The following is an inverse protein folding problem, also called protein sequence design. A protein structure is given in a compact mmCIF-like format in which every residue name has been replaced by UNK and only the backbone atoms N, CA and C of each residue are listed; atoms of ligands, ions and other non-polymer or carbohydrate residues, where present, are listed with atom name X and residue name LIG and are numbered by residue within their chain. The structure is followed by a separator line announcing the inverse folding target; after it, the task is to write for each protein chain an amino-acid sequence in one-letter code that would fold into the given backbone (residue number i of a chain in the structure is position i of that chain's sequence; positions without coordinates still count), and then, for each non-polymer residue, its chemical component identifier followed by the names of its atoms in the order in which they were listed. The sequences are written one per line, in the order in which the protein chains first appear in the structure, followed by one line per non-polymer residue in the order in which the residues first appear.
data_IF_955301622235
#
_entry.id   IF_955301622235
#
_cell.length_a   1.000
_cell.length_b   1.000
_cell.length_c   1.000
_cell.angle_alpha   90.00
_cell.angle_beta   90.00
_cell.angle_gamma   90.00
#
_symmetry.space_group_name_H-M   'P 1'
#
loop_
_entity.id
_entity.type
_entity.pdbx_description
1 polymer ?
#
# COMPACT_ATOMS: atom_id res chain seq x y z
N UNK A 1 -6.40 -6.56 -16.68
CA UNK A 1 -6.19 -5.81 -14.88
C UNK A 1 -5.05 -5.92 -14.50
N UNK A 2 -4.05 -6.93 -14.89
CA UNK A 2 -3.17 -7.68 -14.05
C UNK A 2 -1.95 -6.56 -14.45
N UNK A 3 -1.99 -5.63 -15.24
CA UNK A 3 -0.38 -4.70 -15.44
C UNK A 3 -0.91 -3.67 -14.40
N UNK A 4 -2.17 -3.23 -13.76
CA UNK A 4 -1.68 -2.24 -12.91
C UNK A 4 -1.02 -2.63 -11.24
N UNK A 5 -2.10 -3.90 -11.17
CA UNK A 5 -1.45 -4.32 -9.81
C UNK A 5 0.35 -4.12 -9.93
N UNK A 6 0.83 -5.10 -10.90
CA UNK A 6 2.28 -5.48 -11.12
C UNK A 6 3.26 -3.73 -11.34
N UNK A 7 2.42 -2.75 -11.43
CA UNK A 7 3.15 -1.65 -11.85
C UNK A 7 3.22 -1.01 -10.34
N UNK A 8 1.87 -0.88 -9.46
CA UNK A 8 2.02 -0.26 -8.38
C UNK A 8 2.77 -1.38 -7.32
N UNK A 9 2.87 -2.23 -7.21
CA UNK A 9 3.99 -3.13 -6.91
C UNK A 9 5.21 -2.59 -7.11
N UNK A 10 5.66 -2.71 -8.48
CA UNK A 10 6.94 -2.29 -8.96
C UNK A 10 7.55 -0.80 -8.54
N UNK A 11 6.37 0.05 -8.65
CA UNK A 11 6.84 1.04 -8.06
C UNK A 11 7.13 1.38 -6.54
N UNK A 12 6.68 0.74 -5.53
CA UNK A 12 6.71 0.24 -4.04
C UNK A 12 7.99 0.42 -3.77
N UNK A 13 8.22 -1.08 -4.53
CA UNK A 13 9.45 -1.75 -4.43
C UNK A 13 11.07 -1.22 -5.05
N UNK A 14 10.35 -0.39 -5.60
CA UNK A 14 11.43 0.16 -6.57
C UNK A 14 11.99 1.66 -5.30
N UNK A 15 11.12 2.36 -4.52
CA UNK A 15 10.97 3.53 -4.09
C UNK A 15 11.54 2.71 -2.53
N UNK A 16 12.81 3.49 -1.99
CA UNK A 16 13.70 2.97 -1.10
C UNK A 16 12.66 3.01 0.40
N UNK A 17 11.96 4.33 0.77
CA UNK A 17 11.01 4.61 1.45
C UNK A 17 9.48 3.74 1.27
N UNK A 18 8.80 3.56 0.27
CA UNK A 18 8.57 2.33 0.42
C UNK A 18 8.41 1.56 0.77
N UNK A 19 9.64 0.47 0.16
CA UNK A 19 10.28 -0.94 0.75
C UNK A 19 10.39 -0.88 2.09
N UNK A 20 10.67 0.86 2.69
CA UNK A 20 10.97 0.09 4.30
C UNK A 20 9.39 0.55 5.14
N UNK A 21 8.49 1.51 4.54
CA UNK A 21 7.47 1.57 5.39
C UNK A 21 6.66 0.08 4.98
N UNK A 22 6.38 -0.54 3.80
CA UNK A 22 5.84 -2.28 3.59
C UNK A 22 6.53 -2.79 4.59
N UNK A 23 7.82 -2.83 4.87
CA UNK A 23 8.51 -3.96 5.67
C UNK A 23 7.99 -3.51 7.36
N UNK A 24 7.94 -1.98 7.52
CA UNK A 24 7.28 -1.62 8.92
C UNK A 24 5.79 -2.40 9.35
N UNK A 25 5.14 -2.11 7.92
CA UNK A 25 3.59 -2.23 8.11
C UNK A 25 3.49 -3.86 8.07
N UNK A 26 3.93 -4.90 7.71
CA UNK A 26 4.19 -6.33 7.37
C UNK A 26 4.57 -6.29 9.19
N UNK A 27 5.47 -5.99 9.68
CA UNK A 27 6.09 -5.97 10.88
C UNK A 27 4.69 -5.66 11.73
N UNK A 28 4.37 -4.72 11.71
CA UNK A 28 3.02 -4.10 12.71
C UNK A 28 2.08 -5.02 13.07
N UNK A 29 1.92 -6.21 11.90
CA UNK A 29 0.64 -6.99 12.11
C UNK A 29 -1.12 -6.15 12.24
N UNK A 30 -1.02 -5.14 11.16
CA UNK A 30 -1.90 -4.43 11.34
C UNK A 30 -2.68 -4.72 9.83
N UNK A 31 -4.22 -4.66 9.93
CA UNK A 31 -4.52 -4.90 8.45
C UNK A 31 -4.99 -4.42 7.49
N UNK A 32 -4.83 -2.69 7.71
CA UNK A 32 -4.63 -2.02 6.83
C UNK A 32 -3.82 -0.46 7.58
N UNK A 33 -2.84 -0.91 6.25
CA UNK A 33 -2.10 0.71 6.80
C UNK A 33 -1.54 1.58 5.63
N UNK A 34 -0.92 2.55 5.46
CA UNK A 34 -0.95 3.63 4.24
C UNK A 34 0.96 3.54 4.06
N UNK A 35 0.94 3.59 2.73
CA UNK A 35 2.67 3.57 2.18
C UNK A 35 3.12 5.03 1.70
N UNK A 36 3.83 5.66 2.49
CA UNK A 36 4.01 7.20 1.26
C UNK A 36 5.05 6.84 0.57
N UNK A 37 5.22 6.92 -0.41
CA UNK A 37 6.51 6.77 -1.30
C UNK A 37 7.37 8.24 -1.17
N UNK A 38 8.32 8.51 -1.60
CA UNK A 38 9.69 9.48 -1.71
C UNK A 38 9.08 10.94 -2.77
N UNK A 39 8.41 10.58 -3.93
CA UNK A 39 7.59 11.11 -4.56
C UNK A 39 5.89 11.88 -4.00
N UNK A 40 6.03 11.39 -2.48
CA UNK A 40 4.39 12.25 -1.90
C UNK A 40 2.90 11.18 -2.19
N UNK A 41 3.33 10.13 -3.41
CA UNK A 41 2.27 9.24 -3.15
C UNK A 41 2.14 8.56 -2.22
N UNK A 42 0.48 8.19 -2.06
CA UNK A 42 0.36 7.38 -1.17
C UNK A 42 -0.57 6.20 -1.45
N UNK A 43 -0.50 4.85 -0.69
CA UNK A 43 -1.05 3.70 -1.33
C UNK A 43 -1.39 3.04 0.28
N UNK A 44 -2.94 2.90 0.18
CA UNK A 44 -3.40 1.94 1.19
C UNK A 44 -3.14 0.93 1.10
N UNK A 45 -2.40 -0.24 2.27
CA UNK A 45 -2.15 -1.43 1.96
C UNK A 45 -3.36 -2.15 3.01
N UNK A 46 -3.93 -3.51 2.77
CA UNK A 46 -4.50 -4.15 2.96
C UNK A 46 -3.26 -5.69 3.26
N UNK A 47 -3.34 -6.58 4.32
CA UNK A 47 -3.55 -7.94 4.40
C UNK A 47 -3.99 -8.86 4.16
N UNK A 48 -5.57 -7.96 4.31
CA UNK A 48 -6.73 -8.76 3.82
C UNK A 48 -7.56 -8.12 2.61
N UNK A 49 -8.32 -9.03 1.99
CA UNK A 49 -9.22 -8.38 0.92
C UNK A 49 -10.03 -7.89 1.50
N UNK A 50 -10.19 -6.64 1.16
CA UNK A 50 -11.10 -5.47 1.59
C UNK A 50 -11.92 -5.25 0.56
N UNK A 51 -13.46 -5.08 0.87
CA UNK A 51 -14.55 -4.45 0.30
C UNK A 51 -14.17 -3.42 -0.36
N UNK A 52 -15.29 -2.83 -1.62
CA UNK A 52 -15.08 -1.50 -1.82
C UNK A 52 -15.70 -0.44 -1.21
N UNK A 53 -16.18 -1.35 -0.43
CA UNK A 53 -17.02 0.09 0.46
C UNK A 53 -15.73 0.63 1.79
N UNK A 54 -15.04 -0.48 2.22
CA UNK A 54 -14.37 -0.18 3.20
C UNK A 54 -12.97 0.55 2.68
N UNK A 55 -12.85 0.29 1.74
CA UNK A 55 -11.73 0.77 0.65
C UNK A 55 -11.84 2.70 0.72
N UNK A 56 -13.30 2.88 0.16
CA UNK A 56 -13.86 3.97 0.24
C UNK A 56 -13.67 4.80 1.33
N UNK A 57 -14.12 4.44 2.73
CA UNK A 57 -13.83 5.24 4.14
C UNK A 57 -12.67 5.33 4.30
N UNK A 58 -11.18 4.07 3.55
CA UNK A 58 -10.40 4.63 4.39
C UNK A 58 -9.49 5.53 3.35
N UNK A 59 -9.90 6.14 2.44
CA UNK A 59 -9.51 7.48 1.95
C UNK A 59 -10.16 8.81 2.38
N UNK A 60 -11.19 9.04 3.56
CA UNK A 60 -12.16 9.94 3.63
C UNK A 60 -11.20 10.46 4.99
#
# INVERSE_FOLDING_TARGET
MKALLGRIAAEVLKDQRGSDELTRIVASGKEVDEVTLSNGKKYIISTRPMTDAELRTATQ
#
